data_IF_881941727283
#
_entry.id   IF_881941727283
#
_cell.length_a   1.000
_cell.length_b   1.000
_cell.length_c   1.000
_cell.angle_alpha   90.00
_cell.angle_beta   90.00
_cell.angle_gamma   90.00
#
_symmetry.space_group_name_H-M   'P 1'
#
loop_
_entity.id
_entity.type
_entity.pdbx_description
1 polymer ?
#
# COMPACT_ATOMS: atom_id res chain seq x y z
N UNK A 1 25.99 2.65 -11.74
CA UNK A 1 25.41 3.68 -11.47
C UNK A 1 23.93 3.18 -10.96
N UNK A 2 23.44 2.82 -9.55
CA UNK A 2 22.19 2.77 -9.37
C UNK A 2 21.22 4.00 -9.80
N UNK A 3 20.05 3.92 -10.61
CA UNK A 3 19.09 4.52 -10.74
C UNK A 3 18.41 5.18 -9.69
N UNK A 4 18.73 5.97 -9.70
CA UNK A 4 17.87 6.65 -8.46
C UNK A 4 16.20 7.08 -9.00
N UNK A 5 15.10 7.10 -7.59
CA UNK A 5 13.70 7.27 -8.08
C UNK A 5 13.88 8.70 -8.79
N UNK A 6 13.99 9.38 -8.49
CA UNK A 6 14.41 10.65 -8.78
C UNK A 6 14.84 10.80 -10.29
N UNK A 7 15.66 9.71 -10.88
CA UNK A 7 16.06 10.08 -12.20
C UNK A 7 15.75 9.12 -13.04
N UNK A 8 14.88 8.31 -12.46
CA UNK A 8 14.10 7.49 -13.26
C UNK A 8 12.88 7.81 -13.76
N UNK A 9 12.28 8.85 -13.00
CA UNK A 9 10.87 9.44 -13.07
C UNK A 9 11.20 10.98 -14.05
N UNK A 10 12.59 11.38 -13.88
CA UNK A 10 12.64 12.58 -14.98
C UNK A 10 13.26 12.10 -16.13
N UNK A 11 14.14 10.83 -15.96
CA UNK A 11 13.91 10.17 -17.43
C UNK A 11 13.11 9.84 -18.19
N UNK A 12 11.89 8.83 -17.56
CA UNK A 12 10.47 8.63 -18.18
C UNK A 12 9.92 10.05 -18.90
N UNK A 13 9.33 11.26 -17.62
CA UNK A 13 8.75 12.52 -18.36
C UNK A 13 9.79 12.79 -19.43
N UNK A 14 11.27 12.87 -19.63
CA UNK A 14 11.84 13.83 -20.33
C UNK A 14 11.60 12.86 -22.14
N UNK A 15 11.74 11.30 -21.51
CA UNK A 15 12.28 10.39 -22.86
C UNK A 15 10.77 10.04 -23.40
N UNK A 16 9.77 9.83 -22.04
CA UNK A 16 9.01 8.97 -22.35
C UNK A 16 9.25 7.16 -22.80
N UNK A 17 10.70 7.18 -21.96
CA UNK A 17 10.89 5.48 -22.50
C UNK A 17 10.20 4.31 -21.21
N UNK A 18 9.55 3.74 -21.85
CA UNK A 18 8.76 3.06 -20.89
C UNK A 18 9.78 1.76 -19.83
N UNK A 19 11.05 1.94 -20.28
CA UNK A 19 12.28 1.01 -19.30
C UNK A 19 12.53 1.78 -18.31
N UNK A 20 12.28 3.21 -18.25
CA UNK A 20 11.98 4.25 -17.14
C UNK A 20 11.37 3.56 -16.29
N UNK A 21 9.90 4.06 -16.59
CA UNK A 21 8.63 3.28 -15.80
C UNK A 21 8.54 1.90 -15.47
N UNK A 22 9.52 0.65 -16.35
CA UNK A 22 9.14 -0.56 -15.96
C UNK A 22 10.10 -0.71 -14.71
N UNK A 23 11.54 0.04 -14.74
CA UNK A 23 12.59 0.05 -13.53
C UNK A 23 11.47 0.71 -12.20
N UNK A 24 10.78 1.42 -12.26
CA UNK A 24 10.23 2.14 -11.16
C UNK A 24 8.79 1.36 -10.68
N UNK A 25 8.15 0.22 -11.56
CA UNK A 25 7.36 -0.81 -11.16
C UNK A 25 7.79 -1.91 -10.54
N UNK A 26 9.20 -2.04 -10.82
CA UNK A 26 9.79 -3.34 -10.60
C UNK A 26 9.94 -2.84 -8.52
N UNK A 27 10.25 -1.53 -8.50
CA UNK A 27 11.05 -1.00 -6.89
C UNK A 27 9.74 -0.72 -6.57
N UNK A 28 9.06 -0.59 -6.85
CA UNK A 28 7.40 -0.23 -5.94
C UNK A 28 6.23 -1.46 -6.00
N UNK A 29 7.20 -2.63 -6.37
CA UNK A 29 5.97 -3.84 -6.65
C UNK A 29 5.74 -4.81 -5.56
N UNK A 30 6.64 -4.56 -5.20
CA UNK A 30 6.59 -5.21 -3.26
C UNK A 30 5.45 -4.27 -2.30
N UNK A 31 5.43 -3.17 -2.54
CA UNK A 31 4.60 -2.11 -2.15
C UNK A 31 3.11 -2.55 -2.69
N UNK A 32 3.19 -2.53 -4.04
CA UNK A 32 1.73 -2.28 -4.50
C UNK A 32 1.10 -4.07 -4.11
N UNK A 33 2.19 -4.76 -3.87
CA UNK A 33 1.63 -6.20 -4.22
C UNK A 33 1.27 -6.68 -2.70
N UNK A 34 1.51 -5.51 -1.35
CA UNK A 34 1.32 -5.93 -0.23
C UNK A 34 -0.05 -5.27 0.28
N UNK A 35 -0.11 -3.98 -0.77
CA UNK A 35 -1.72 -3.52 -0.44
C UNK A 35 -3.11 -4.12 -1.55
N UNK A 36 -2.58 -4.78 -2.48
CA UNK A 36 -3.56 -6.00 -3.37
C UNK A 36 -3.90 -6.69 -2.86
N UNK A 37 -2.82 -7.70 -1.53
CA UNK A 37 -3.21 -8.62 -0.84
C UNK A 37 -4.45 -8.07 0.49
N UNK A 38 -4.61 -6.77 0.18
CA UNK A 38 -5.44 -6.36 1.69
C UNK A 38 -6.81 -6.02 1.44
N UNK A 39 -7.03 -5.76 -0.13
CA UNK A 39 -7.82 -5.96 -1.09
C UNK A 39 -8.71 -7.21 -1.13
N UNK A 40 -9.07 -8.19 -0.51
CA UNK A 40 -9.75 -9.14 -0.28
C UNK A 40 -10.98 -9.17 -0.98
N UNK A 41 -11.72 -8.30 -0.91
CA UNK A 41 -12.83 -7.99 -1.80
C UNK A 41 -13.41 -7.97 -2.95
N UNK A 42 -11.95 -7.64 -3.75
CA UNK A 42 -11.05 -7.70 -5.45
C UNK A 42 -10.68 -8.63 -5.38
N UNK A 43 -10.56 -9.00 -7.17
CA UNK A 43 -9.90 -9.52 -7.48
C UNK A 43 -8.38 -9.10 -7.41
N UNK A 44 -7.28 -10.49 -7.01
CA UNK A 44 -6.26 -9.67 -6.49
C UNK A 44 -5.09 -9.25 -8.00
N UNK A 45 -5.76 -9.55 -9.52
CA UNK A 45 -5.13 -9.09 -10.48
C UNK A 45 -5.55 -7.14 -10.59
N UNK A 46 -6.84 -7.00 -10.52
CA UNK A 46 -7.74 -6.13 -10.83
C UNK A 46 -6.97 -5.21 -9.58
N UNK A 47 -6.90 -6.00 -8.57
CA UNK A 47 -6.17 -5.10 -7.61
C UNK A 47 -5.26 -4.64 -7.72
N UNK A 48 -3.76 -5.52 -8.39
CA UNK A 48 -2.73 -4.73 -8.37
C UNK A 48 -3.04 -4.13 -9.35
N UNK A 49 -3.50 -3.77 -10.73
CA UNK A 49 -3.58 -3.18 -11.80
C UNK A 49 -4.56 -1.33 -11.71
N UNK A 50 -5.07 -1.78 -10.83
CA UNK A 50 -5.55 -0.50 -10.16
C UNK A 50 -4.70 0.62 -9.25
N UNK A 51 -3.85 0.18 -8.79
CA UNK A 51 -2.64 0.23 -7.85
C UNK A 51 -1.50 0.54 -8.90
N UNK A 52 -1.40 -0.31 -9.53
CA UNK A 52 -0.41 0.14 -11.26
C UNK A 52 -0.79 1.28 -11.26
N UNK A 53 -1.56 1.52 -11.92
CA UNK A 53 -2.83 3.23 -12.82
C UNK A 53 -2.15 3.62 -11.69
N UNK A 54 -2.66 3.98 -10.33
CA UNK A 54 -1.91 4.99 -9.35
C UNK A 54 -0.77 5.54 -9.23
N UNK A 55 0.28 4.49 -9.65
CA UNK A 55 1.86 4.39 -9.60
C UNK A 55 2.10 5.48 -10.98
N UNK A 56 1.46 5.38 -11.88
CA UNK A 56 1.64 5.83 -13.35
C UNK A 56 1.49 6.91 -13.38
N UNK A 57 0.08 7.54 -13.03
CA UNK A 57 -1.13 8.45 -12.28
C UNK A 57 0.11 9.45 -11.63
N UNK A 58 0.48 9.52 -10.45
CA UNK A 58 1.17 9.62 -9.63
C UNK A 58 3.21 10.37 -9.89
N UNK A 59 3.54 9.05 -11.50
CA UNK A 59 4.60 9.59 -11.69
C UNK A 59 4.55 10.98 -12.61
N UNK A 60 2.74 11.14 -13.36
CA UNK A 60 3.02 11.87 -14.21
C UNK A 60 2.30 13.05 -13.57
N UNK A 61 2.08 13.17 -12.44
CA UNK A 61 1.19 14.54 -11.69
C UNK A 61 2.38 14.79 -10.56
N UNK A 62 3.95 14.43 -10.57
CA UNK A 62 4.46 14.34 -9.58
C UNK A 62 4.36 15.87 -10.28
N UNK A 63 4.67 16.83 -9.08
CA UNK A 63 4.99 18.68 -9.17
C UNK A 63 6.60 18.93 -9.25
N UNK A 64 7.33 17.98 -8.91
CA UNK A 64 9.04 17.61 -8.80
C UNK A 64 9.87 16.49 -8.47
N UNK A 65 10.42 16.48 -9.41
CA UNK A 65 11.53 15.19 -9.24
C UNK A 65 13.02 15.23 -9.33
N UNK A 66 12.89 16.56 -8.19
CA UNK A 66 14.41 16.63 -7.97
C UNK A 66 14.70 16.04 -6.45
N UNK A 67 13.86 15.68 -5.75
CA UNK A 67 14.48 15.40 -4.07
C UNK A 67 13.75 13.77 -4.91
N UNK A 68 14.81 12.70 -4.25
CA UNK A 68 14.74 11.61 -4.21
C UNK A 68 13.50 11.52 -2.73
N UNK A 69 13.54 11.60 -1.75
CA UNK A 69 12.56 11.24 -0.58
C UNK A 69 11.36 11.90 -0.70
N UNK A 70 11.11 13.17 -1.15
CA UNK A 70 9.79 13.34 -2.20
C UNK A 70 9.40 13.01 -3.32
N UNK A 71 10.38 12.53 -3.92
CA UNK A 71 9.25 11.45 -5.26
C UNK A 71 8.44 10.15 -4.18
N UNK A 72 9.48 9.37 -3.56
CA UNK A 72 9.29 8.25 -3.03
C UNK A 72 7.72 8.55 -2.21
N UNK A 73 8.05 9.50 -1.55
CA UNK A 73 6.92 9.64 -0.73
C UNK A 73 5.38 9.97 -1.11
N UNK A 74 5.96 11.03 -2.25
CA UNK A 74 4.26 10.94 -3.31
C UNK A 74 4.13 10.18 -3.72
N UNK A 75 5.04 9.40 -4.44
CA UNK A 75 4.29 8.04 -5.28
C UNK A 75 3.58 6.92 -4.11
N UNK A 76 4.19 6.87 -2.52
CA UNK A 76 3.76 6.24 -1.09
C UNK A 76 2.20 6.35 -1.34
N UNK A 77 1.82 7.62 -1.06
CA UNK A 77 0.48 8.40 -0.48
C UNK A 77 -0.07 8.11 -1.73
N UNK A 78 0.26 8.17 -3.12
CA UNK A 78 -0.45 8.19 -4.17
C UNK A 78 -1.52 6.90 -3.87
N UNK A 79 -0.05 6.14 -4.16
CA UNK A 79 -0.72 4.17 -4.22
C UNK A 79 -1.24 4.04 -2.75
N UNK A 80 -1.16 4.59 -1.29
CA UNK A 80 -2.19 4.55 -0.10
C UNK A 80 -3.56 4.58 -0.69
N UNK A 81 -3.40 6.35 -0.66
CA UNK A 81 -4.59 6.84 -1.05
C UNK A 81 -5.61 6.47 -2.03
N UNK A 82 -5.00 5.60 -2.84
CA UNK A 82 -5.75 4.16 -3.98
C UNK A 82 -6.60 3.18 -3.47
N UNK A 83 -4.78 2.80 -2.82
CA UNK A 83 -5.54 1.60 -1.70
C UNK A 83 -6.69 1.63 -0.98
N UNK A 84 -6.69 2.90 -0.16
CA UNK A 84 -7.78 3.42 0.76
C UNK A 84 -9.34 4.04 0.41
N UNK A 85 -9.09 4.52 -1.21
CA UNK A 85 -10.50 4.49 -2.11
C UNK A 85 -11.16 3.31 -1.73
N UNK A 86 -10.29 2.54 -2.94
CA UNK A 86 -10.72 0.66 -3.07
C UNK A 86 -11.38 -0.02 -2.13
N UNK A 87 -10.60 0.17 -0.90
CA UNK A 87 -10.73 -0.64 0.22
C UNK A 87 -13.04 -0.34 0.85
N UNK A 88 -12.97 1.21 1.10
CA UNK A 88 -14.00 1.76 0.95
C UNK A 88 -15.43 1.91 0.13
N UNK A 89 -14.60 1.68 -1.22
CA UNK A 89 -15.62 1.33 -1.92
C UNK A 89 -16.20 -0.17 -2.43
N UNK A 90 -15.10 -1.05 -1.83
CA UNK A 90 -15.40 -2.55 -1.80
C UNK A 90 -16.33 -2.72 -0.70
N UNK A 91 -15.92 -2.45 0.38
CA UNK A 91 -17.23 -2.46 1.83
C UNK A 91 -18.21 -1.89 1.85
N UNK A 92 -18.31 -0.73 0.91
CA UNK A 92 -19.65 0.25 0.53
C UNK A 92 -20.58 -1.17 -0.07
N UNK A 93 -19.85 -1.40 -1.76
CA UNK A 93 -20.58 -2.27 -2.40
C UNK A 93 -21.11 -4.27 -1.81
N UNK A 94 -20.32 -4.01 -0.88
CA UNK A 94 -20.43 -5.51 0.19
C UNK A 94 -21.44 -5.28 1.01
N UNK A 95 -21.96 -4.24 1.70
CA UNK A 95 -22.52 -3.93 2.34
C UNK A 95 -24.21 -3.48 1.95
N UNK A 96 -24.11 -3.01 0.46
CA UNK A 96 -25.29 -3.00 -0.34
C UNK A 96 -25.59 -3.92 -0.35
N UNK A 97 -24.86 -4.68 -0.49
CA UNK A 97 -25.13 -6.29 -1.31
C UNK A 97 -26.14 -7.33 -0.03
N UNK A 98 -24.74 -6.78 0.80
CA UNK A 98 -25.95 -7.96 1.80
C UNK A 98 -27.43 -6.82 2.52
N UNK A 99 -27.41 -5.72 2.08
CA UNK A 99 -28.69 -5.40 2.39
C UNK A 99 -29.88 -5.27 1.41
N UNK A 100 -29.65 -6.05 0.22
CA UNK A 100 -30.23 -6.33 -0.90
C UNK A 100 -30.88 -8.34 -0.91
N UNK A 101 -31.34 -8.33 0.65
CA UNK A 101 -31.89 -9.93 0.89
C UNK A 101 -33.44 -9.66 0.49
N UNK A 102 -34.39 -10.15 -0.47
CA UNK A 102 -35.69 -10.15 -0.28
C UNK A 102 -36.57 -9.67 0.98
N UNK A 103 -37.45 -8.92 0.66
CA UNK A 103 -38.12 -8.20 1.55
C UNK A 103 -39.16 -9.38 1.59
N UNK A 104 -38.51 -10.63 3.32
CA UNK A 104 -39.29 -11.31 3.76
C UNK A 104 -39.47 -10.77 5.58
N UNK A 105 -41.02 -10.11 5.43
CA UNK A 105 -41.60 -9.92 6.79
C UNK A 105 -40.70 -10.40 8.11
N UNK A 106 -39.75 -10.38 8.81
CA UNK A 106 -39.50 -10.48 10.39
C UNK A 106 -38.66 -9.83 10.92
N UNK A 107 -38.82 -9.11 11.80
CA UNK A 107 -38.27 -8.42 13.19
C UNK A 107 -36.98 -7.62 13.34
N UNK A 108 -37.14 -6.19 13.47
CA UNK A 108 -36.43 -5.38 13.91
C UNK A 108 -35.14 -5.97 14.53
N UNK A 109 -33.55 -5.64 14.21
CA UNK A 109 -32.80 -5.73 14.73
C UNK A 109 -31.61 -4.70 14.39
N UNK A 110 -31.63 -3.73 14.67
CA UNK A 110 -30.51 -2.08 14.39
C UNK A 110 -29.18 -3.00 14.86
N UNK A 111 -28.63 -3.36 13.90
CA UNK A 111 -27.18 -3.57 13.85
C UNK A 111 -26.83 -2.58 13.10
N UNK A 112 -26.70 -1.38 13.70
CA UNK A 112 -25.30 -0.61 13.26
C UNK A 112 -24.10 -0.73 14.15
N UNK A 113 -23.69 -1.88 13.45
CA UNK A 113 -22.32 -2.02 14.29
C UNK A 113 -21.04 -0.60 13.56
N UNK A 114 -21.12 -0.28 14.20
CA UNK A 114 -20.46 1.20 14.32
C UNK A 114 -18.85 0.21 13.85
N UNK A 115 -18.39 0.46 12.79
CA UNK A 115 -16.97 0.10 11.68
C UNK A 115 -16.50 1.19 12.24
N UNK A 116 -16.02 1.44 13.27
CA UNK A 116 -14.83 2.17 13.58
C UNK A 116 -13.81 2.43 12.36
N UNK A 117 -13.73 3.11 11.73
CA UNK A 117 -12.71 3.96 11.03
C UNK A 117 -11.36 3.94 11.61
N UNK A 118 -10.78 3.14 12.17
CA UNK A 118 -10.03 2.75 12.48
C UNK A 118 -8.71 1.92 12.83
N UNK A 119 -8.35 2.11 11.18
CA UNK A 119 -7.21 1.02 11.41
C UNK A 119 -6.42 1.71 9.55
N UNK A 120 -6.71 2.87 8.96
CA UNK A 120 -5.78 3.71 8.43
C UNK A 120 -4.87 4.45 9.36
N UNK A 121 -4.21 3.33 9.56
CA UNK A 121 -2.41 3.64 10.39
C UNK A 121 -1.78 4.55 9.14
N UNK A 122 -1.85 6.43 9.09
CA UNK A 122 -0.76 6.76 8.31
C UNK A 122 0.08 6.82 8.12
N UNK A 123 0.84 6.21 6.57
CA UNK A 123 2.53 5.95 6.89
C UNK A 123 3.00 6.98 7.31
N UNK A 124 3.06 8.42 7.87
CA UNK A 124 3.28 9.08 8.71
C UNK A 124 3.11 8.85 10.22
N UNK A 125 2.04 8.33 10.84
CA UNK A 125 2.18 7.55 12.22
C UNK A 125 3.11 6.75 12.15
N UNK A 126 2.80 5.64 11.41
CA UNK A 126 3.64 4.45 11.42
C UNK A 126 5.50 4.76 11.14
N UNK A 127 5.81 6.00 10.16
CA UNK A 127 7.17 6.11 10.22
C UNK A 127 7.59 6.93 11.73
N UNK A 128 6.54 7.92 12.50
CA UNK A 128 6.42 7.84 13.11
C UNK A 128 6.63 7.01 14.59
N UNK A 129 5.86 6.22 15.06
CA UNK A 129 6.13 5.08 15.56
C UNK A 129 7.14 4.32 15.95
N UNK A 130 7.71 4.45 14.19
CA UNK A 130 8.99 3.08 14.21
C UNK A 130 9.98 4.05 14.60
N UNK A 131 10.15 5.55 14.68
CA UNK A 131 11.16 6.43 14.77
C UNK A 131 11.54 6.00 16.43
N UNK A 132 10.54 6.21 16.99
CA UNK A 132 10.60 5.16 18.58
C UNK A 132 11.28 4.16 19.19
N UNK A 133 11.10 3.01 18.41
CA UNK A 133 11.24 1.63 18.04
C UNK A 133 13.06 1.64 18.00
N UNK A 134 13.39 0.14 18.96
CA UNK A 134 14.80 -0.02 18.88
C UNK A 134 14.96 -0.62 17.15
N UNK A 135 16.41 -0.65 16.43
CA UNK A 135 16.70 -0.74 14.96
C UNK A 135 16.42 -1.97 14.77
N UNK A 136 16.07 -3.24 15.46
CA UNK A 136 15.87 -4.60 15.45
C UNK A 136 14.57 -4.68 15.20
N UNK A 137 13.86 -4.06 16.24
CA UNK A 137 12.41 -3.52 16.10
C UNK A 137 11.88 -2.79 14.64
N UNK A 138 12.51 -1.85 14.22
CA UNK A 138 12.02 -1.55 12.85
C UNK A 138 12.32 -2.32 12.07
N UNK A 139 13.60 -3.28 11.85
CA UNK A 139 13.47 -4.15 10.89
C UNK A 139 12.55 -5.18 10.71
N UNK A 140 12.18 -5.90 11.72
CA UNK A 140 10.78 -6.86 12.19
C UNK A 140 9.78 -6.19 11.61
N UNK A 141 9.73 -5.02 11.89
CA UNK A 141 8.04 -4.34 11.38
C UNK A 141 8.07 -3.54 10.09
N UNK A 142 9.12 -3.29 9.44
CA UNK A 142 9.44 -2.82 8.01
C UNK A 142 8.99 -4.45 6.99
N UNK A 143 9.48 -5.19 7.95
CA UNK A 143 9.65 -6.97 6.79
C UNK A 143 7.96 -7.04 7.51
N UNK A 144 7.46 -6.93 8.52
CA UNK A 144 6.13 -7.28 8.45
C UNK A 144 4.93 -6.50 7.52
N UNK A 145 5.61 -5.18 7.20
CA UNK A 145 4.58 -4.28 6.46
C UNK A 145 5.30 -4.63 4.88
N UNK A 146 6.39 -5.23 4.56
CA UNK A 146 6.32 -5.91 3.22
C UNK A 146 5.70 -6.92 2.64
N UNK A 147 5.31 -7.32 3.97
CA UNK A 147 4.59 -8.84 3.98
C UNK A 147 4.82 -9.84 3.91
N UNK A 148 5.94 -9.92 4.53
CA UNK A 148 6.47 -11.42 5.12
C UNK A 148 6.05 -11.90 5.99
N UNK A 149 6.10 -13.16 5.98
CA UNK A 149 5.36 -14.21 6.85
C UNK A 149 6.14 -15.00 8.41
N UNK A 150 5.31 -14.71 9.38
CA UNK A 150 6.15 -15.15 10.54
C UNK A 150 7.52 -15.73 10.33
N UNK A 151 7.43 -16.84 9.00
CA UNK A 151 8.69 -18.26 8.95
C UNK A 151 9.61 -17.33 8.74
N UNK A 152 9.42 -16.84 7.57
CA UNK A 152 10.35 -16.03 6.78
C UNK A 152 11.17 -14.50 8.08
N UNK A 153 10.75 -14.12 8.99
CA UNK A 153 11.36 -13.76 9.97
C UNK A 153 11.95 -14.50 11.52
N UNK A 154 11.52 -15.73 11.29
CA UNK A 154 12.55 -16.56 12.10
C UNK A 154 13.81 -16.62 11.82
N UNK A 155 14.66 -16.96 11.17
CA UNK A 155 16.02 -17.19 11.11
C UNK A 155 16.53 -15.42 11.17
N UNK A 156 16.09 -14.29 11.30
CA UNK A 156 16.67 -13.25 11.49
C UNK A 156 16.66 -12.92 12.77
N UNK A 157 15.56 -13.18 13.57
CA UNK A 157 15.24 -13.04 15.15
C UNK A 157 16.49 -13.99 15.85
N UNK A 158 16.94 -15.29 15.40
CA UNK A 158 17.92 -16.76 15.78
C UNK A 158 19.20 -16.04 15.87
N UNK A 159 19.59 -15.32 14.46
CA UNK A 159 21.27 -14.53 14.20
C UNK A 159 21.07 -13.28 15.34
N UNK A 160 20.53 -12.91 16.36
CA UNK A 160 20.70 -11.55 17.13
C UNK A 160 21.30 -12.16 18.87
N UNK A 161 20.28 -13.51 18.65
CA UNK A 161 20.81 -13.75 20.58
C UNK A 161 21.77 -14.24 20.51
N UNK A 162 22.88 -14.24 20.06
CA UNK A 162 24.28 -15.23 19.51
C UNK A 162 25.41 -13.82 19.69
N UNK A 163 25.37 -12.94 20.33
CA UNK A 163 26.59 -11.79 20.31
C UNK A 163 26.08 -11.21 21.67
#
# INVERSE_FOLDING_TARGET
MENTVSSLIKGYLETGNEKYFEELLERFSPLIKAYARKLYYLVYEDSLQELRLALYEAVRKIPSADDEHGCISYINRSVVNKFTKLYHDSVEIQSTQAHSVPLDDSDGHDYRQDYETDNCISLVDLENALKSKLPTERQILSMLIQGYSDKELLPILDTQDNT
#
